data_IF_625508156993
#
_entry.id   IF_625508156993
#
_cell.length_a   1.000
_cell.length_b   1.000
_cell.length_c   1.000
_cell.angle_alpha   90.00
_cell.angle_beta   90.00
_cell.angle_gamma   90.00
#
_symmetry.space_group_name_H-M   'P 1'
#
loop_
_entity.id
_entity.type
_entity.pdbx_description
1 polymer ?
#
# COMPACT_ATOMS: atom_id res chain seq x y z
N UNK A 1 -2.85 -0.28 57.15
CA UNK A 1 -2.90 -1.31 57.49
C UNK A 1 -0.96 -2.00 57.59
N UNK A 2 -0.42 -1.10 58.31
CA UNK A 2 1.05 -1.63 58.22
C UNK A 2 1.56 -2.15 60.04
N UNK A 3 1.22 -3.55 60.07
CA UNK A 3 2.15 -4.18 61.58
C UNK A 3 2.55 -5.52 61.31
N UNK A 4 3.65 -5.41 62.13
CA UNK A 4 4.00 -6.51 62.64
C UNK A 4 5.21 -7.40 61.95
N UNK A 5 6.71 -6.88 62.23
CA UNK A 5 7.98 -7.36 63.21
C UNK A 5 7.48 -8.78 63.34
N UNK A 6 8.45 -9.06 62.89
CA UNK A 6 9.09 -10.77 64.08
C UNK A 6 10.60 -10.71 63.95
N UNK A 7 11.49 -10.13 65.18
CA UNK A 7 12.62 -10.67 65.12
C UNK A 7 12.35 -12.23 65.77
N UNK A 8 13.54 -13.08 65.55
CA UNK A 8 13.96 -14.23 66.62
C UNK A 8 15.44 -14.30 65.80
N UNK A 9 16.07 -13.92 67.59
CA UNK A 9 17.48 -14.27 67.67
C UNK A 9 17.30 -15.92 68.49
N UNK A 10 18.08 -16.63 67.92
CA UNK A 10 18.73 -18.09 68.79
C UNK A 10 19.90 -18.66 68.86
N UNK A 11 20.79 -18.25 69.65
CA UNK A 11 22.01 -18.35 69.92
C UNK A 11 21.91 -20.10 70.19
N UNK A 12 23.34 -20.45 69.09
CA UNK A 12 23.59 -22.21 69.31
C UNK A 12 25.26 -21.92 69.06
N UNK A 13 26.17 -22.38 70.11
CA UNK A 13 27.62 -22.39 70.19
C UNK A 13 28.10 -23.72 69.99
N UNK A 14 29.16 -24.00 69.61
CA UNK A 14 30.69 -24.14 69.15
C UNK A 14 30.04 -26.25 68.95
N UNK A 15 31.22 -26.41 67.52
CA UNK A 15 31.30 -27.55 67.53
C UNK A 15 32.68 -27.27 66.16
N UNK A 16 34.69 -27.06 66.82
CA UNK A 16 35.32 -26.90 65.61
C UNK A 16 35.69 -28.66 65.44
N UNK A 17 35.19 -28.85 64.53
CA UNK A 17 35.75 -30.58 63.58
C UNK A 17 36.31 -30.59 62.72
N UNK A 18 37.35 -31.24 63.23
CA UNK A 18 38.55 -31.31 61.53
C UNK A 18 38.36 -31.39 60.85
N UNK A 19 38.87 -30.54 59.76
CA UNK A 19 38.89 -30.28 58.03
C UNK A 19 39.68 -31.78 57.74
N UNK A 20 39.46 -32.87 57.11
CA UNK A 20 40.21 -33.67 56.75
C UNK A 20 40.88 -32.87 55.29
N UNK A 21 41.94 -32.57 54.40
CA UNK A 21 42.37 -31.80 53.58
C UNK A 21 41.47 -33.35 52.12
N UNK A 22 40.49 -32.09 51.46
CA UNK A 22 40.04 -32.07 50.29
C UNK A 22 41.41 -32.36 49.65
N UNK A 23 41.50 -33.74 48.73
CA UNK A 23 42.18 -34.12 47.30
C UNK A 23 41.43 -33.57 46.43
N UNK A 24 42.48 -32.31 45.83
CA UNK A 24 41.56 -31.74 44.53
C UNK A 24 42.56 -32.13 44.11
N UNK A 25 40.81 -33.02 43.05
CA UNK A 25 41.05 -33.53 41.70
C UNK A 25 41.60 -31.94 40.89
N UNK A 26 42.76 -33.00 40.03
CA UNK A 26 43.22 -31.86 38.91
C UNK A 26 42.08 -31.49 38.18
N UNK A 27 41.02 -30.83 38.03
CA UNK A 27 40.30 -29.73 37.40
C UNK A 27 41.25 -29.89 36.22
N UNK A 28 41.18 -30.17 34.95
CA UNK A 28 42.32 -30.03 33.68
C UNK A 28 41.27 -28.33 33.10
N UNK A 29 42.05 -27.59 34.20
CA UNK A 29 41.74 -25.83 33.47
C UNK A 29 42.83 -26.59 32.09
N UNK A 30 42.11 -27.17 31.00
CA UNK A 30 42.30 -26.65 29.50
C UNK A 30 41.91 -25.44 29.81
N UNK A 31 42.79 -24.50 29.56
CA UNK A 31 42.75 -23.08 29.68
C UNK A 31 42.10 -22.77 27.83
N UNK A 32 41.31 -22.10 27.43
CA UNK A 32 40.83 -21.26 26.40
C UNK A 32 42.61 -21.37 25.70
N UNK A 33 43.21 -21.48 24.75
CA UNK A 33 43.93 -20.97 24.25
C UNK A 33 43.76 -19.80 23.54
N UNK A 34 44.41 -18.46 23.80
CA UNK A 34 44.26 -16.98 23.10
C UNK A 34 43.97 -17.65 21.73
N UNK A 35 44.52 -18.24 21.07
CA UNK A 35 44.23 -18.94 19.60
C UNK A 35 42.92 -19.29 18.88
N UNK A 36 42.69 -20.44 20.06
CA UNK A 36 41.21 -20.83 19.91
C UNK A 36 39.94 -19.69 19.95
N UNK A 37 39.96 -18.63 21.15
CA UNK A 37 39.36 -17.88 21.34
C UNK A 37 39.46 -16.46 19.89
N UNK A 38 40.30 -16.74 19.29
CA UNK A 38 40.36 -15.57 18.04
C UNK A 38 40.21 -16.43 16.79
N UNK A 39 40.14 -17.53 16.56
CA UNK A 39 39.52 -18.48 15.62
C UNK A 39 38.29 -18.59 15.91
N UNK A 40 37.37 -18.75 16.97
CA UNK A 40 36.22 -18.41 17.97
C UNK A 40 35.71 -17.33 17.37
N UNK A 41 36.04 -16.03 17.52
CA UNK A 41 35.55 -14.83 16.94
C UNK A 41 35.44 -14.62 15.42
N UNK A 42 36.69 -14.98 14.48
CA UNK A 42 36.70 -14.94 13.22
C UNK A 42 35.26 -16.43 12.64
N UNK A 43 35.55 -17.28 13.42
CA UNK A 43 33.86 -17.93 12.69
C UNK A 43 32.85 -17.57 12.91
N UNK A 44 32.24 -16.98 14.17
CA UNK A 44 31.38 -15.79 14.30
C UNK A 44 31.08 -15.25 13.80
N UNK A 45 32.04 -14.02 13.27
CA UNK A 45 31.83 -13.43 12.43
C UNK A 45 31.67 -13.53 11.11
N UNK A 46 32.27 -14.61 10.68
CA UNK A 46 31.76 -15.07 9.48
C UNK A 46 30.72 -15.66 9.28
N UNK A 47 30.41 -16.34 9.91
CA UNK A 47 28.61 -17.02 10.40
C UNK A 47 27.69 -15.79 10.24
N UNK A 48 28.23 -14.49 10.80
CA UNK A 48 27.57 -13.43 10.71
C UNK A 48 27.15 -12.80 9.59
N UNK A 49 27.91 -12.54 9.53
CA UNK A 49 28.30 -11.85 7.83
C UNK A 49 27.55 -12.77 6.62
N UNK A 50 27.65 -13.83 6.98
CA UNK A 50 27.26 -14.94 6.09
C UNK A 50 25.66 -14.96 5.94
N UNK A 51 25.04 -15.05 7.27
CA UNK A 51 23.49 -14.85 7.59
C UNK A 51 22.42 -13.77 7.61
N UNK A 52 23.71 -12.64 6.92
CA UNK A 52 23.08 -10.94 7.14
C UNK A 52 21.87 -11.00 5.73
N UNK A 53 23.23 -11.42 4.14
CA UNK A 53 21.85 -10.88 3.11
C UNK A 53 20.72 -11.85 3.50
N UNK A 54 20.03 -13.27 3.47
CA UNK A 54 18.79 -14.05 3.56
C UNK A 54 17.64 -12.86 4.56
N UNK A 55 18.27 -12.34 5.84
CA UNK A 55 17.58 -11.68 6.41
C UNK A 55 17.04 -10.35 6.09
N UNK A 56 18.16 -9.32 5.18
CA UNK A 56 17.61 -8.29 5.03
C UNK A 56 16.37 -8.07 3.51
N UNK A 57 16.80 -9.65 2.96
CA UNK A 57 15.84 -9.98 1.70
C UNK A 57 14.62 -9.86 2.20
N UNK A 58 14.30 -10.71 3.02
CA UNK A 58 13.18 -11.43 3.73
C UNK A 58 12.06 -9.92 4.44
N UNK A 59 13.20 -9.32 5.23
CA UNK A 59 12.42 -7.32 5.47
C UNK A 59 12.21 -6.77 4.58
N UNK A 60 13.03 -6.95 3.77
CA UNK A 60 12.63 -6.06 1.75
C UNK A 60 11.12 -6.81 1.27
N UNK A 61 11.19 -7.68 1.41
CA UNK A 61 10.09 -8.19 0.77
C UNK A 61 9.00 -7.88 1.55
N UNK A 62 8.55 -8.21 2.82
CA UNK A 62 7.95 -7.61 3.67
C UNK A 62 7.29 -6.62 4.05
N UNK A 63 8.37 -5.20 3.31
CA UNK A 63 8.20 -3.88 3.47
C UNK A 63 7.49 -3.45 2.07
N UNK A 64 7.73 -4.07 0.86
CA UNK A 64 7.40 -4.31 -0.20
C UNK A 64 5.85 -5.40 -0.61
N UNK A 65 5.52 -6.02 0.09
CA UNK A 65 4.13 -6.26 0.23
C UNK A 65 3.37 -5.24 0.86
N UNK A 66 3.40 -4.55 2.07
CA UNK A 66 2.73 -3.96 2.93
C UNK A 66 2.86 -2.86 2.26
N UNK A 67 3.26 -2.43 1.50
CA UNK A 67 3.08 -0.99 0.51
C UNK A 67 2.43 -1.27 -0.82
N UNK A 68 2.34 -2.55 -1.53
CA UNK A 68 1.79 -3.11 -2.40
C UNK A 68 0.38 -3.15 -1.94
N UNK A 69 0.08 -3.49 -0.89
CA UNK A 69 -1.44 -4.16 -0.11
C UNK A 69 -1.58 -2.16 0.40
N UNK A 70 -1.36 -1.51 1.31
CA UNK A 70 -1.61 -0.25 0.98
C UNK A 70 -1.66 0.39 0.10
N UNK A 71 -1.22 0.13 -1.15
CA UNK A 71 -1.69 0.58 -2.10
C UNK A 71 -2.88 0.37 -2.91
N UNK A 72 -3.30 -1.44 -2.89
CA UNK A 72 -4.57 -1.80 -3.43
C UNK A 72 -5.64 -1.03 -2.28
N UNK A 73 -5.45 -1.11 -1.12
CA UNK A 73 -6.77 -0.54 0.07
C UNK A 73 -6.88 0.90 -0.55
N UNK A 74 -5.78 2.01 -0.96
CA UNK A 74 -6.33 3.46 -1.79
C UNK A 74 -6.97 3.21 -3.05
N UNK A 75 -6.26 2.12 -3.36
CA UNK A 75 -7.44 1.86 -4.62
C UNK A 75 -8.72 2.11 -4.47
N UNK A 76 -8.82 0.77 -3.62
CA UNK A 76 -10.37 0.31 -3.34
C UNK A 76 -10.98 1.54 -2.61
N UNK A 77 -10.58 2.58 -1.33
CA UNK A 77 -11.28 3.59 -0.95
C UNK A 77 -11.39 4.57 -1.96
N UNK A 78 -10.73 4.58 -3.22
CA UNK A 78 -11.54 5.29 -4.01
C UNK A 78 -12.50 5.07 -4.82
N UNK A 79 -12.52 3.53 -5.37
CA UNK A 79 -13.73 3.11 -6.01
C UNK A 79 -14.84 3.14 -4.99
N UNK A 80 -14.93 2.67 -3.42
CA UNK A 80 -15.92 2.86 -2.91
C UNK A 80 -16.64 4.08 -2.29
N UNK A 81 -15.49 5.39 -2.83
CA UNK A 81 -16.03 6.28 -2.38
C UNK A 81 -16.96 6.72 -3.66
N UNK A 82 -16.71 6.25 -4.92
CA UNK A 82 -17.54 6.56 -6.21
C UNK A 82 -18.57 5.69 -6.18
N UNK A 83 -18.58 4.57 -5.38
CA UNK A 83 -19.76 3.51 -5.30
C UNK A 83 -20.51 4.31 -4.21
N UNK A 84 -20.55 4.47 -3.31
CA UNK A 84 -21.39 5.41 -2.44
C UNK A 84 -21.86 6.71 -2.94
N UNK A 85 -21.01 7.68 -3.65
CA UNK A 85 -21.56 9.13 -4.23
C UNK A 85 -22.62 8.06 -5.60
N UNK A 86 -22.55 7.12 -6.53
CA UNK A 86 -23.37 6.82 -7.61
C UNK A 86 -24.79 6.02 -6.86
N UNK A 87 -24.42 5.14 -5.70
CA UNK A 87 -25.37 4.69 -4.83
C UNK A 87 -26.28 5.55 -4.18
N UNK A 88 -26.06 6.70 -3.91
CA UNK A 88 -26.58 7.53 -3.26
C UNK A 88 -28.12 8.42 -4.52
N UNK A 89 -27.48 8.44 -5.58
CA UNK A 89 -28.03 8.93 -6.75
C UNK A 89 -28.38 10.33 -7.02
N UNK A 90 -27.84 11.10 -5.82
CA UNK A 90 -27.99 12.96 -5.80
C UNK A 90 -26.38 13.03 -5.96
N UNK A 91 -25.96 12.70 -7.09
CA UNK A 91 -24.55 13.03 -7.16
C UNK A 91 -24.22 14.02 -8.72
N UNK A 92 -23.72 15.04 -8.92
CA UNK A 92 -23.49 15.81 -9.83
C UNK A 92 -21.88 15.14 -11.00
N UNK A 93 -22.31 15.22 -12.14
CA UNK A 93 -21.59 15.04 -12.96
C UNK A 93 -19.96 15.40 -12.77
N UNK A 94 -19.69 16.31 -12.25
CA UNK A 94 -18.25 16.92 -11.88
C UNK A 94 -17.92 16.58 -10.59
N UNK A 95 -18.77 15.60 -9.70
CA UNK A 95 -18.23 14.95 -8.34
C UNK A 95 -17.35 13.13 -8.43
N UNK A 96 -17.79 12.89 -10.22
CA UNK A 96 -17.07 12.00 -10.94
C UNK A 96 -16.10 11.90 -10.94
N UNK A 97 -14.60 11.21 -10.94
CA UNK A 97 -13.81 10.80 -11.71
C UNK A 97 -14.37 11.84 -13.09
N UNK A 98 -13.27 12.17 -13.58
CA UNK A 98 -12.82 13.30 -14.83
C UNK A 98 -12.71 12.10 -15.77
N UNK A 99 -13.37 12.37 -17.17
CA UNK A 99 -13.75 11.70 -18.24
C UNK A 99 -12.55 11.52 -19.28
N UNK A 100 -12.46 10.44 -20.13
CA UNK A 100 -11.34 10.90 -20.98
C UNK A 100 -12.03 10.82 -22.23
N UNK A 101 -11.82 12.44 -22.69
CA UNK A 101 -12.32 12.69 -23.88
C UNK A 101 -12.19 11.79 -25.23
N UNK A 102 -13.25 11.42 -26.20
CA UNK A 102 -12.49 10.38 -27.44
C UNK A 102 -12.85 9.18 -27.07
N UNK A 103 -12.92 8.39 -25.74
CA UNK A 103 -12.94 7.11 -25.70
C UNK A 103 -14.28 7.04 -25.88
N UNK A 104 -14.66 6.04 -26.97
CA UNK A 104 -15.86 5.46 -27.47
C UNK A 104 -16.10 3.90 -27.40
N UNK A 105 -15.10 2.88 -26.83
CA UNK A 105 -14.78 1.73 -26.34
C UNK A 105 -14.68 2.05 -24.61
N UNK A 106 -15.15 1.48 -23.69
CA UNK A 106 -15.14 1.49 -22.27
C UNK A 106 -13.39 0.31 -21.86
N UNK A 107 -13.67 -0.85 -23.00
CA UNK A 107 -12.59 -1.73 -22.42
C UNK A 107 -11.57 -0.76 -22.59
N UNK A 108 -10.86 0.62 -23.63
CA UNK A 108 -9.93 1.00 -23.87
C UNK A 108 -9.31 1.89 -22.76
N UNK A 109 -10.19 1.66 -21.89
CA UNK A 109 -9.69 2.92 -20.89
C UNK A 109 -8.10 2.28 -20.09
N UNK A 110 -7.96 1.39 -19.90
CA UNK A 110 -6.26 0.80 -19.65
C UNK A 110 -5.17 1.81 -20.61
N UNK A 111 -6.05 2.01 -21.68
CA UNK A 111 -4.31 2.65 -22.70
C UNK A 111 -4.15 4.22 -22.74
N UNK A 112 -5.35 4.77 -21.33
CA UNK A 112 -5.15 6.12 -20.74
C UNK A 112 -3.39 6.59 -20.18
N UNK A 113 -2.98 7.30 -20.85
CA UNK A 113 -1.74 7.84 -20.14
C UNK A 113 -1.43 8.18 -18.94
N UNK A 114 0.02 7.94 -18.82
CA UNK A 114 -0.05 8.01 -17.00
C UNK A 114 -0.24 9.33 -16.90
N UNK A 115 -0.23 9.50 -15.42
CA UNK A 115 -0.44 11.66 -15.07
C UNK A 115 0.88 12.26 -15.08
N UNK A 116 0.50 13.08 -15.90
CA UNK A 116 1.72 14.04 -16.11
C UNK A 116 1.37 15.87 -14.91
N UNK A 117 1.04 15.97 -14.48
CA UNK A 117 0.83 16.91 -13.44
C UNK A 117 0.18 16.08 -12.13
N UNK A 118 0.27 16.77 -11.26
CA UNK A 118 -0.33 16.56 -9.42
C UNK A 118 -1.17 17.86 -9.08
N UNK A 119 -1.73 17.69 -9.07
CA UNK A 119 -3.06 18.85 -8.59
C UNK A 119 -2.55 19.53 -7.65
N UNK A 120 -2.79 20.65 -7.61
CA UNK A 120 -1.85 21.81 -6.82
C UNK A 120 -3.02 22.33 -5.37
N UNK A 121 -4.50 22.61 -5.39
CA UNK A 121 -5.42 22.55 -4.74
C UNK A 121 -4.86 21.42 -3.40
N UNK A 122 -5.46 22.22 -2.42
CA UNK A 122 -6.16 20.71 -1.07
C UNK A 122 -7.21 20.96 -0.22
N UNK A 123 -7.90 20.27 -0.42
CA UNK A 123 -8.07 19.05 -1.09
C UNK A 123 -7.86 18.74 -2.66
N UNK A 124 -7.08 18.30 -3.38
CA UNK A 124 -7.65 17.71 -4.77
C UNK A 124 -8.39 16.98 -5.55
N UNK A 125 -9.60 17.52 -6.07
CA UNK A 125 -10.45 16.46 -6.86
C UNK A 125 -9.86 16.99 -8.57
N UNK A 126 -9.20 15.25 -9.11
CA UNK A 126 -8.53 15.50 -10.37
C UNK A 126 -9.46 16.30 -11.26
N UNK A 127 -9.38 17.14 -12.24
CA UNK A 127 -10.03 17.81 -13.27
C UNK A 127 -10.27 17.46 -14.78
N UNK A 128 -8.89 16.60 -14.61
CA UNK A 128 -8.11 15.82 -16.21
C UNK A 128 -7.96 14.38 -15.49
N UNK A 129 -8.28 13.56 -16.55
CA UNK A 129 -8.09 12.03 -16.30
C UNK A 129 -5.75 12.06 -16.33
N UNK A 130 -5.09 12.74 -16.85
CA UNK A 130 -3.72 13.16 -16.71
C UNK A 130 -3.09 13.89 -15.36
N UNK A 131 -4.53 13.87 -14.77
CA UNK A 131 -3.63 14.58 -13.01
C UNK A 131 -4.09 13.69 -12.01
N UNK A 132 -3.09 13.36 -11.10
CA UNK A 132 -2.86 12.48 -9.71
C UNK A 132 -3.42 13.77 -8.54
N UNK A 133 -3.93 13.38 -7.62
CA UNK A 133 -3.88 13.48 -6.58
C UNK A 133 -2.40 13.35 -5.67
N UNK A 134 -1.86 13.44 -4.60
CA UNK A 134 -1.58 13.02 -3.28
C UNK A 134 -2.61 12.37 -2.50
N UNK A 135 -2.22 11.04 -1.80
CA UNK A 135 -2.75 10.49 -1.05
C UNK A 135 -2.88 11.16 0.55
N UNK A 136 -3.60 10.93 1.19
CA UNK A 136 -3.78 12.08 2.41
C UNK A 136 -2.48 11.16 3.55
N UNK A 137 -1.99 9.99 3.02
CA UNK A 137 -0.55 9.52 4.04
C UNK A 137 0.72 10.27 2.94
N UNK A 138 0.46 10.88 2.41
CA UNK A 138 1.48 11.66 1.45
C UNK A 138 2.86 10.67 0.46
N UNK A 139 2.40 9.11 0.67
CA UNK A 139 3.27 8.24 0.48
C UNK A 139 3.27 7.99 -0.97
N UNK A 140 1.24 8.39 -1.42
CA UNK A 140 1.20 7.67 -2.17
C UNK A 140 0.56 8.95 -3.31
N UNK A 141 0.75 8.51 -4.36
CA UNK A 141 0.16 9.50 -5.81
C UNK A 141 -0.94 8.66 -7.01
N UNK A 142 -1.96 9.19 -6.89
CA UNK A 142 -3.25 8.38 -7.32
C UNK A 142 -3.59 9.29 -8.52
N UNK A 143 -3.86 8.71 -9.42
CA UNK A 143 -4.34 8.51 -10.86
C UNK A 143 -5.99 8.26 -10.95
N UNK A 144 -7.04 8.76 -10.89
CA UNK A 144 -8.18 8.53 -11.15
C UNK A 144 -8.87 9.12 -11.95
N UNK A 145 -9.64 8.20 -13.24
CA UNK A 145 -9.88 8.49 -14.53
C UNK A 145 -11.65 7.52 -14.80
N UNK A 146 -12.13 8.06 -16.27
CA UNK A 146 -13.26 7.45 -15.96
C UNK A 146 -13.42 7.34 -17.98
N UNK A 147 -14.26 6.52 -18.23
CA UNK A 147 -14.61 6.55 -19.29
C UNK A 147 -15.68 7.95 -19.69
N UNK A 148 -16.61 8.27 -20.84
CA UNK A 148 -17.57 9.24 -20.88
C UNK A 148 -18.80 8.82 -20.27
N UNK A 149 -18.93 7.82 -20.11
CA UNK A 149 -19.96 7.35 -19.38
C UNK A 149 -21.16 6.77 -20.53
N UNK A 150 -22.44 6.63 -20.14
CA UNK A 150 -23.45 6.52 -20.99
C UNK A 150 -24.61 7.15 -19.96
N UNK A 151 -25.31 8.14 -20.88
CA UNK A 151 -26.13 8.91 -19.95
C UNK A 151 -27.91 9.07 -20.39
N UNK A 152 -28.93 9.71 -19.86
CA UNK A 152 -30.25 9.65 -20.43
C UNK A 152 -30.59 11.23 -20.53
N UNK A 153 -30.77 11.87 -21.71
CA UNK A 153 -31.26 13.30 -22.04
C UNK A 153 -32.56 13.46 -20.89
N UNK A 154 -33.27 12.03 -20.30
CA UNK A 154 -34.66 12.59 -19.38
C UNK A 154 -33.85 13.14 -18.01
N UNK A 155 -32.86 12.55 -17.93
CA UNK A 155 -32.69 12.58 -16.35
C UNK A 155 -31.37 13.99 -16.28
N UNK A 156 -31.74 14.86 -15.87
CA UNK A 156 -30.55 16.20 -15.87
C UNK A 156 -29.76 16.39 -14.69
N UNK A 157 -28.18 16.83 -14.98
CA UNK A 157 -27.39 17.05 -14.04
C UNK A 157 -27.68 18.07 -13.16
N UNK A 158 -27.19 17.29 -11.83
CA UNK A 158 -27.78 18.82 -10.49
C UNK A 158 -27.41 20.03 -10.66
N UNK A 159 -25.95 19.84 -11.06
CA UNK A 159 -25.36 21.44 -10.98
C UNK A 159 -25.78 21.79 -12.59
N UNK A 160 -25.78 21.33 -13.58
CA UNK A 160 -26.03 21.63 -15.08
C UNK A 160 -27.12 20.75 -15.79
N UNK A 161 -28.18 21.49 -15.41
CA UNK A 161 -29.37 21.02 -15.81
C UNK A 161 -29.44 21.26 -17.55
N UNK A 162 -29.06 21.54 -18.29
CA UNK A 162 -28.40 21.48 -19.56
C UNK A 162 -27.71 20.11 -20.13
N UNK A 163 -27.19 19.67 -19.11
CA UNK A 163 -26.20 18.04 -19.35
C UNK A 163 -27.25 16.80 -18.79
N UNK A 164 -27.07 15.97 -19.36
CA UNK A 164 -27.47 14.50 -19.27
C UNK A 164 -26.69 14.00 -18.13
N UNK A 165 -27.34 13.65 -17.31
CA UNK A 165 -26.58 13.00 -15.63
C UNK A 165 -26.24 11.37 -16.19
N UNK A 166 -24.68 10.83 -16.22
CA UNK A 166 -24.23 9.82 -16.23
C UNK A 166 -24.86 8.90 -15.65
N UNK A 167 -25.28 7.61 -16.35
CA UNK A 167 -25.65 6.51 -15.42
C UNK A 167 -24.80 5.59 -15.14
N UNK A 168 -24.16 4.92 -16.21
CA UNK A 168 -22.57 4.33 -16.25
C UNK A 168 -21.70 4.38 -16.85
N UNK A 169 -20.87 3.77 -16.35
CA UNK A 169 -18.96 4.22 -16.75
C UNK A 169 -18.48 3.26 -16.15
N UNK A 170 -16.97 2.83 -16.51
CA UNK A 170 -15.76 2.13 -16.35
C UNK A 170 -15.23 3.68 -15.91
N UNK A 171 -14.68 3.29 -14.62
CA UNK A 171 -13.44 4.28 -13.90
C UNK A 171 -12.33 3.21 -13.61
N UNK A 172 -10.63 3.91 -13.63
CA UNK A 172 -9.92 3.49 -13.70
C UNK A 172 -9.02 4.11 -12.51
N UNK A 173 -8.51 3.53 -11.82
CA UNK A 173 -7.80 3.91 -10.45
C UNK A 173 -6.21 3.34 -10.66
N UNK A 174 -5.05 3.89 -10.84
CA UNK A 174 -3.87 3.75 -10.84
C UNK A 174 -2.89 4.61 -9.54
N UNK A 175 -2.18 3.54 -8.52
CA UNK A 175 -1.47 4.30 -7.29
C UNK A 175 -0.48 3.91 -7.76
N UNK A 176 0.41 5.20 -7.54
CA UNK A 176 1.64 5.50 -8.24
C UNK A 176 2.58 5.73 -6.31
N UNK A 177 3.57 5.78 -6.06
CA UNK A 177 4.55 5.09 -4.99
C UNK A 177 5.24 7.19 -4.92
N UNK A 178 5.06 7.71 -3.94
CA UNK A 178 5.73 9.14 -3.90
C UNK A 178 7.13 9.08 -4.18
N UNK A 179 7.77 7.96 -4.61
CA UNK A 179 9.18 8.17 -5.10
C UNK A 179 9.13 8.17 -6.49
N UNK A 180 7.76 8.18 -7.21
CA UNK A 180 7.66 8.28 -8.72
C UNK A 180 7.38 9.94 -9.18
N UNK A 181 7.17 10.56 -8.44
CA UNK A 181 6.96 11.99 -8.74
C UNK A 181 7.90 12.76 -8.93
N UNK A 182 9.35 12.92 -9.32
CA UNK A 182 10.33 13.17 -9.83
C UNK A 182 10.15 12.38 -11.58
N UNK A 183 9.57 11.27 -11.86
CA UNK A 183 9.56 10.69 -13.18
C UNK A 183 7.89 11.10 -13.95
N UNK A 184 6.78 11.34 -12.80
CA UNK A 184 5.87 12.02 -13.85
C UNK A 184 5.78 13.15 -14.00
N UNK A 185 6.77 13.89 -13.19
CA UNK A 185 7.49 15.79 -13.35
C UNK A 185 8.06 15.52 -14.93
N UNK A 186 9.25 14.49 -15.15
CA UNK A 186 9.54 14.29 -16.40
C UNK A 186 8.85 13.45 -17.85
N UNK A 187 7.90 13.02 -17.29
CA UNK A 187 6.99 11.99 -18.44
C UNK A 187 7.26 10.68 -18.51
N UNK A 188 8.07 10.27 -17.54
CA UNK A 188 8.42 9.08 -17.88
C UNK A 188 7.65 7.83 -17.03
N UNK A 189 6.75 7.43 -16.42
CA UNK A 189 5.55 7.00 -16.05
C UNK A 189 5.37 5.93 -17.06
N UNK A 190 5.13 4.46 -16.02
CA UNK A 190 4.43 3.80 -17.30
C UNK A 190 2.94 3.36 -16.64
N UNK A 191 2.29 2.53 -17.22
CA UNK A 191 0.93 2.45 -16.85
C UNK A 191 0.54 0.92 -16.25
N UNK A 192 1.95 0.01 -16.62
CA UNK A 192 1.74 -1.76 -16.51
C UNK A 192 1.70 -1.03 -14.47
N UNK A 193 1.38 -2.13 -13.84
CA UNK A 193 1.93 -2.44 -12.54
C UNK A 193 2.80 -2.93 -12.34
N UNK A 194 3.64 -2.66 -11.24
CA UNK A 194 5.05 -3.01 -11.13
C UNK A 194 5.53 -4.68 -10.35
N UNK A 195 5.98 -5.21 -11.19
CA UNK A 195 6.13 -6.76 -10.49
C UNK A 195 6.78 -6.54 -9.39
N UNK A 196 6.11 -7.41 -8.58
CA UNK A 196 6.95 -7.89 -6.87
C UNK A 196 7.82 -8.61 -6.71
N UNK A 197 9.11 -8.32 -7.72
CA UNK A 197 10.03 -9.31 -7.98
C UNK A 197 10.83 -8.87 -7.09
N UNK A 198 11.90 -9.23 -6.25
CA UNK A 198 12.97 -8.87 -5.48
C UNK A 198 14.28 -8.18 -6.24
N UNK A 199 14.33 -8.65 -7.74
CA UNK A 199 15.38 -8.17 -8.60
C UNK A 199 14.86 -6.88 -8.91
N UNK A 200 13.85 -6.55 -9.07
CA UNK A 200 13.58 -5.24 -10.27
C UNK A 200 13.08 -3.94 -9.15
N UNK A 201 12.41 -4.86 -8.22
CA UNK A 201 11.55 -3.53 -7.38
C UNK A 201 11.55 -2.26 -7.31
N UNK A 202 12.81 -1.83 -6.87
CA UNK A 202 13.25 -0.47 -6.45
C UNK A 202 12.78 0.47 -7.46
N UNK A 203 13.77 0.36 -8.99
CA UNK A 203 13.77 0.93 -10.02
C UNK A 203 12.43 0.94 -11.02
N UNK A 204 11.32 -0.03 -10.54
CA UNK A 204 10.11 -0.11 -11.16
C UNK A 204 9.04 0.41 -10.17
N UNK A 205 9.75 0.17 -8.90
CA UNK A 205 8.34 0.91 -8.57
C UNK A 205 8.13 2.45 -8.34
N UNK A 206 9.26 3.00 -8.78
CA UNK A 206 9.81 4.79 -9.48
C UNK A 206 9.10 5.06 -10.34
N UNK A 207 8.57 3.73 -11.41
CA UNK A 207 8.21 4.34 -13.07
C UNK A 207 6.35 3.59 -13.00
N UNK A 208 6.24 2.15 -12.74
CA UNK A 208 5.14 1.76 -12.40
C UNK A 208 4.08 2.18 -11.23
N UNK A 209 3.13 1.86 -11.68
CA UNK A 209 2.10 1.73 -10.64
C UNK A 209 2.19 0.66 -9.69
N UNK A 210 1.84 1.20 -8.24
CA UNK A 210 2.16 0.10 -7.22
C UNK A 210 0.58 -1.01 -7.27
N UNK A 211 -0.81 -0.48 -7.58
CA UNK A 211 -1.68 -0.67 -7.90
C UNK A 211 -2.94 0.05 -8.85
N UNK A 212 -3.22 -0.81 -9.92
CA UNK A 212 -4.33 -0.46 -11.06
C UNK A 212 -5.21 -1.44 -10.57
N UNK A 213 -6.71 -0.71 -10.91
CA UNK A 213 -7.92 -1.02 -10.39
C UNK A 213 -8.54 -0.66 -11.45
N UNK A 214 -9.68 -1.54 -11.72
CA UNK A 214 -11.18 -0.85 -12.41
C UNK A 214 -12.60 -1.20 -12.12
N UNK A 215 -13.27 -0.91 -12.07
CA UNK A 215 -14.47 -0.92 -11.86
C UNK A 215 -15.79 -0.32 -12.72
N UNK A 216 -16.55 -1.53 -12.73
CA UNK A 216 -18.21 -0.57 -13.86
C UNK A 216 -18.78 -0.13 -12.97
N UNK A 217 -19.79 1.25 -12.84
CA UNK A 217 -20.98 1.45 -12.19
C UNK A 217 -21.99 1.64 -13.26
N UNK A 218 -23.21 1.37 -12.54
CA UNK A 218 -24.29 1.54 -12.94
C UNK A 218 -25.15 2.12 -12.28
N UNK A 219 -25.97 3.28 -12.26
CA UNK A 219 -27.05 4.03 -11.38
C UNK A 219 -28.14 2.79 -11.66
N UNK A 220 -28.80 2.42 -10.65
CA UNK A 220 -29.76 1.19 -10.93
C UNK A 220 -31.54 1.68 -10.21
N UNK A 221 -31.84 3.44 -10.23
CA UNK A 221 -32.84 3.07 -9.21
C UNK A 221 -33.84 3.94 -9.96
N UNK A 222 -33.17 4.40 -11.19
CA UNK A 222 -34.26 4.95 -12.42
C UNK A 222 -34.49 3.91 -13.38
N UNK A 223 -36.11 4.23 -13.46
CA UNK A 223 -36.72 3.43 -14.71
C UNK A 223 -35.78 3.29 -15.87
N UNK A 224 -35.00 4.29 -16.60
CA UNK A 224 -34.22 3.68 -17.83
C UNK A 224 -32.83 3.16 -17.60
N UNK A 225 -32.36 3.25 -16.39
CA UNK A 225 -31.21 2.82 -15.67
C UNK A 225 -30.63 1.54 -16.43
N UNK A 226 -31.66 -0.16 -16.46
CA UNK A 226 -31.09 -1.20 -16.98
C UNK A 226 -31.33 -0.95 -18.56
N UNK A 227 -31.54 -0.05 -19.47
CA UNK A 227 -31.53 -0.04 -20.66
C UNK A 227 -30.16 0.49 -21.07
N UNK A 228 -29.55 1.48 -20.16
CA UNK A 228 -28.31 2.24 -20.41
C UNK A 228 -27.18 1.73 -19.67
N UNK A 229 -27.63 0.90 -19.11
CA UNK A 229 -26.53 -0.38 -18.54
C UNK A 229 -26.48 -1.40 -19.93
N UNK A 230 -27.40 -1.90 -20.50
CA UNK A 230 -27.11 -3.07 -21.76
C UNK A 230 -26.55 -1.93 -22.72
N UNK A 231 -27.02 -0.32 -23.41
CA UNK A 231 -26.26 0.10 -23.75
C UNK A 231 -24.50 0.10 -23.58
N UNK A 232 -24.15 0.32 -22.44
CA UNK A 232 -22.63 0.66 -21.90
C UNK A 232 -21.97 -1.00 -21.82
N UNK A 233 -23.02 -2.22 -21.65
CA UNK A 233 -22.07 -3.42 -21.89
C UNK A 233 -22.02 -3.24 -23.63
N UNK A 234 -22.62 -3.41 -24.44
CA UNK A 234 -23.02 -3.21 -25.77
C UNK A 234 -21.21 -2.67 -26.13
N UNK A 235 -21.00 -0.97 -25.85
CA UNK A 235 -19.85 -0.56 -26.54
C UNK A 235 -18.65 -1.00 -25.55
N UNK A 236 -19.04 -2.22 -24.73
CA UNK A 236 -17.86 -2.99 -24.18
C UNK A 236 -17.18 -4.04 -25.12
N UNK A 237 -17.93 -4.54 -25.76
CA UNK A 237 -18.13 -5.85 -27.03
C UNK A 237 -17.42 -5.10 -28.25
#
# INVERSE_FOLDING_TARGET
MLHRLIIQTVRGAKSFSSKKPKKYSKRSEEGLTILESLVGILVITLVLAASTPPILMAAATRVQNKRAEQAILIAQQEVDRVRLLVEQGDYRNDELPPPISGLTNPNRISDMFPPTSICSTTPCTPTQPSQAKRSEDENFIVQIFRDPGVSDPQIRDLSTPSQAQILAFRMGVRVYSKAAEPKLLSGQLMTDTAPLRVTDSIAQQTERPLAVLYADFARGDLTPSLRRYREFLQRAN
#
